data_IF_149031629349
#
_entry.id   IF_149031629349
#
_cell.length_a   1.000
_cell.length_b   1.000
_cell.length_c   1.000
_cell.angle_alpha   90.00
_cell.angle_beta   90.00
_cell.angle_gamma   90.00
#
_symmetry.space_group_name_H-M   'P 1'
#
loop_
_entity.id
_entity.type
_entity.pdbx_description
1 polymer ?
#
# COMPACT_ATOMS: atom_id res chain seq x y z
N UNK A 1 -9.82 20.26 2.88
CA UNK A 1 -9.96 18.97 2.50
C UNK A 1 -9.19 18.99 1.15
N UNK A 2 -8.57 17.60 1.30
CA UNK A 2 -7.18 17.73 -0.16
C UNK A 2 -8.04 17.35 -1.72
N UNK A 3 -7.44 19.15 -2.46
CA UNK A 3 -8.02 19.42 -3.43
C UNK A 3 -6.95 17.67 -4.80
N UNK A 4 -7.14 16.67 -4.47
CA UNK A 4 -6.81 15.78 -5.57
C UNK A 4 -7.44 16.15 -6.72
N UNK A 5 -6.57 15.97 -7.11
CA UNK A 5 -6.98 16.53 -9.03
C UNK A 5 -6.54 15.49 -10.19
N UNK A 6 -7.85 14.91 -10.71
CA UNK A 6 -7.55 13.70 -11.73
C UNK A 6 -6.30 13.99 -12.89
N UNK A 7 -5.87 15.30 -13.10
CA UNK A 7 -4.33 15.10 -13.70
C UNK A 7 -3.56 14.73 -13.09
N UNK A 8 -3.23 14.53 -11.89
CA UNK A 8 -2.44 14.07 -10.49
C UNK A 8 -2.41 12.67 -10.35
N UNK A 9 -3.16 11.74 -10.92
CA UNK A 9 -3.44 10.29 -10.64
C UNK A 9 -1.62 9.62 -11.45
N UNK A 10 -1.60 9.69 -12.35
CA UNK A 10 -0.10 9.08 -12.89
C UNK A 10 1.43 9.74 -11.72
N UNK A 11 1.06 11.09 -11.84
CA UNK A 11 2.14 11.74 -10.52
C UNK A 11 2.10 10.78 -9.34
N UNK A 12 0.88 10.73 -8.92
CA UNK A 12 0.65 10.13 -7.01
C UNK A 12 1.32 8.47 -7.50
N UNK A 13 0.54 7.98 -8.61
CA UNK A 13 0.91 6.32 -8.91
C UNK A 13 2.07 6.01 -8.81
N UNK A 14 3.04 7.11 -10.05
CA UNK A 14 4.65 6.65 -10.34
C UNK A 14 5.23 6.68 -9.07
N UNK A 15 4.94 7.87 -8.13
CA UNK A 15 5.73 8.04 -6.38
C UNK A 15 4.96 6.87 -5.70
N UNK A 16 3.76 6.19 -5.65
CA UNK A 16 3.64 5.24 -4.66
C UNK A 16 4.49 4.11 -5.10
N UNK A 17 4.59 3.80 -6.73
CA UNK A 17 5.37 2.97 -7.54
C UNK A 17 7.03 3.06 -6.39
N UNK A 18 7.66 4.32 -7.38
CA UNK A 18 9.30 4.50 -6.81
C UNK A 18 9.00 4.30 -4.54
N UNK A 19 8.24 4.92 -4.01
CA UNK A 19 8.54 4.80 -2.50
C UNK A 19 8.21 3.37 -2.58
N UNK A 20 7.34 2.56 -2.60
CA UNK A 20 6.84 1.59 -2.39
C UNK A 20 8.39 0.71 -2.70
N UNK A 21 8.55 0.51 -4.06
CA UNK A 21 9.82 -0.03 -4.37
C UNK A 21 11.15 -0.02 -3.78
N UNK A 22 11.75 1.47 -3.04
CA UNK A 22 12.41 1.97 -2.10
C UNK A 22 12.53 0.80 -0.75
N UNK A 23 11.20 1.30 -0.30
CA UNK A 23 10.77 0.50 0.92
C UNK A 23 11.07 -0.95 0.99
N UNK A 24 10.43 -2.02 0.07
CA UNK A 24 11.00 -2.61 0.13
C UNK A 24 12.45 -3.23 -0.16
N UNK A 25 13.20 -2.55 -0.45
CA UNK A 25 14.48 -2.93 -1.27
C UNK A 25 15.07 -2.48 0.10
N UNK A 26 15.13 -1.92 0.49
CA UNK A 26 15.40 -1.19 1.71
C UNK A 26 14.70 -2.41 3.19
N UNK A 27 14.07 -2.52 3.54
CA UNK A 27 13.38 -3.43 4.27
C UNK A 27 14.24 -5.20 3.72
N UNK A 28 14.67 -5.52 3.33
CA UNK A 28 14.87 -6.94 2.83
C UNK A 28 16.42 -6.75 2.61
N UNK A 29 16.58 -6.28 2.06
CA UNK A 29 18.02 -5.89 1.74
C UNK A 29 18.99 -5.78 2.93
N UNK A 30 18.38 -4.03 3.68
CA UNK A 30 19.17 -3.71 4.76
C UNK A 30 18.61 -4.21 6.26
N UNK A 31 16.90 -4.48 6.30
CA UNK A 31 17.12 -4.69 7.85
C UNK A 31 16.99 -6.39 8.12
N UNK A 32 16.28 -6.84 7.01
CA UNK A 32 16.36 -8.24 6.94
C UNK A 32 17.58 -9.23 6.71
N UNK A 33 18.74 -8.60 6.34
CA UNK A 33 20.00 -8.54 5.82
C UNK A 33 19.83 -9.97 5.01
N UNK A 34 18.66 -9.92 4.35
CA UNK A 34 18.49 -11.20 3.43
C UNK A 34 19.23 -11.08 2.09
N UNK A 35 19.62 -12.30 1.36
CA UNK A 35 20.12 -12.75 0.33
C UNK A 35 19.11 -12.04 -1.25
N UNK A 36 19.28 -10.92 -1.38
CA UNK A 36 18.65 -10.60 -2.54
C UNK A 36 18.65 -11.01 -3.43
N UNK A 37 18.23 -12.36 -4.33
CA UNK A 37 18.29 -13.02 -5.45
C UNK A 37 17.28 -11.73 -6.30
N UNK A 38 17.74 -12.19 -7.86
CA UNK A 38 17.26 -11.04 -9.00
C UNK A 38 15.67 -11.73 -8.92
N UNK A 39 14.84 -12.72 -8.84
CA UNK A 39 13.72 -13.56 -8.49
C UNK A 39 12.83 -12.88 -7.57
N UNK A 40 13.86 -12.33 -6.10
CA UNK A 40 13.00 -11.49 -5.49
C UNK A 40 13.00 -9.86 -6.03
N UNK A 41 14.19 -9.11 -6.36
CA UNK A 41 13.53 -7.95 -6.90
C UNK A 41 12.65 -7.77 -8.03
N UNK A 42 12.13 -9.23 -8.94
CA UNK A 42 11.03 -8.65 -10.24
C UNK A 42 10.37 -8.66 -8.88
N UNK A 43 9.91 -9.58 -8.02
CA UNK A 43 8.59 -9.64 -7.59
C UNK A 43 8.89 -8.40 -6.66
N UNK A 44 9.38 -7.35 -6.27
CA UNK A 44 9.36 -6.34 -5.49
C UNK A 44 8.84 -5.10 -6.56
N UNK A 45 9.61 -5.40 -7.47
CA UNK A 45 8.80 -4.44 -8.73
C UNK A 45 7.91 -5.01 -8.93
N UNK A 46 7.05 -6.12 -8.83
CA UNK A 46 6.18 -6.29 -9.74
C UNK A 46 4.61 -6.03 -8.46
N UNK A 47 5.19 -6.29 -7.40
CA UNK A 47 3.78 -5.80 -6.22
C UNK A 47 3.78 -4.09 -5.76
N UNK A 48 5.23 -3.40 -6.43
CA UNK A 48 5.49 -1.90 -6.38
C UNK A 48 4.77 -1.23 -7.58
N UNK A 49 4.74 -1.75 -8.37
CA UNK A 49 3.81 -1.73 -9.81
C UNK A 49 1.83 -2.20 -9.41
N UNK A 50 1.64 -3.04 -8.97
CA UNK A 50 0.20 -3.47 -8.21
C UNK A 50 -0.24 -2.60 -7.62
N UNK A 51 0.52 -1.69 -6.31
CA UNK A 51 0.18 -0.75 -5.50
C UNK A 51 0.08 0.46 -5.98
N UNK A 52 1.60 0.83 -6.76
CA UNK A 52 1.05 2.50 -7.40
C UNK A 52 -0.04 2.23 -8.54
N UNK A 53 -0.56 1.27 -9.25
CA UNK A 53 -1.42 1.44 -10.15
C UNK A 53 -2.82 1.21 -9.36
N UNK A 54 -3.16 0.73 -8.15
CA UNK A 54 -4.16 0.63 -7.61
C UNK A 54 -4.00 2.47 -6.37
N UNK A 55 -3.05 2.66 -6.12
CA UNK A 55 -3.04 4.24 -6.05
C UNK A 55 -3.55 5.03 -6.86
N UNK A 56 -3.59 5.05 -8.23
CA UNK A 56 -3.61 5.19 -9.79
C UNK A 56 -4.79 5.63 -9.88
N UNK A 57 -5.64 4.37 -9.80
CA UNK A 57 -6.96 4.12 -10.13
C UNK A 57 -7.66 4.73 -9.15
N UNK A 58 -7.58 4.64 -7.68
CA UNK A 58 -8.01 5.39 -6.72
C UNK A 58 -8.38 6.92 -7.04
N UNK A 59 -7.36 7.08 -7.55
CA UNK A 59 -7.36 8.97 -7.74
C UNK A 59 -7.94 9.29 -8.90
N UNK A 60 -7.98 8.31 -9.99
CA UNK A 60 -8.36 8.46 -11.21
C UNK A 60 -9.89 8.60 -10.86
N UNK A 61 -10.59 7.43 -10.22
CA UNK A 61 -12.06 7.13 -9.93
C UNK A 61 -12.70 8.42 -9.15
N UNK A 62 -11.49 9.51 -8.21
CA UNK A 62 -11.89 10.40 -7.57
C UNK A 62 -12.47 9.83 -5.71
N UNK A 63 -11.87 8.73 -5.88
CA UNK A 63 -12.38 7.96 -4.91
C UNK A 63 -11.46 8.26 -3.09
N UNK A 64 -11.46 9.31 -2.61
CA UNK A 64 -10.96 10.18 -1.82
C UNK A 64 -10.27 9.55 -0.31
N UNK A 65 -12.00 8.76 0.02
CA UNK A 65 -11.55 8.10 1.33
C UNK A 65 -11.30 6.46 1.05
N UNK A 66 -11.29 6.10 0.15
CA UNK A 66 -10.71 4.45 -0.36
C UNK A 66 -9.05 5.13 -0.37
N UNK A 67 -8.56 5.79 -0.94
CA UNK A 67 -7.31 6.34 -1.61
C UNK A 67 -6.57 6.68 -0.18
N UNK A 68 -7.13 7.26 0.96
CA UNK A 68 -6.35 7.91 2.47
C UNK A 68 -6.61 6.31 2.56
N UNK A 69 -7.16 5.65 2.95
CA UNK A 69 -7.28 4.34 3.72
C UNK A 69 -6.66 3.47 3.15
N UNK A 70 -5.90 3.73 1.93
CA UNK A 70 -5.44 2.25 1.28
C UNK A 70 -3.87 2.81 1.87
N UNK A 71 -3.80 4.19 1.30
CA UNK A 71 -2.17 4.53 1.68
C UNK A 71 -1.86 4.64 3.20
N UNK A 72 -2.92 4.80 4.29
CA UNK A 72 -2.44 4.13 5.48
C UNK A 72 -2.31 2.81 5.97
N UNK A 73 -3.17 2.22 5.32
CA UNK A 73 -3.03 0.24 5.39
C UNK A 73 -1.14 0.24 4.56
N UNK A 74 -1.01 0.24 3.71
CA UNK A 74 0.11 0.07 2.96
C UNK A 74 1.40 0.59 3.73
N UNK A 75 1.09 1.60 4.17
CA UNK A 75 2.17 2.60 5.56
C UNK A 75 2.24 1.87 6.63
N UNK A 76 1.12 1.15 6.95
CA UNK A 76 1.08 0.54 8.51
C UNK A 76 1.90 -1.09 8.38
N UNK A 77 1.54 -1.43 7.11
CA UNK A 77 2.24 -2.50 6.36
C UNK A 77 3.50 -2.56 6.78
N UNK A 78 4.17 -1.00 6.05
CA UNK A 78 5.68 -1.38 6.11
C UNK A 78 5.97 -1.02 7.28
N UNK A 79 5.17 -0.17 8.14
CA UNK A 79 5.73 -0.24 9.35
C UNK A 79 5.90 -1.76 10.32
N UNK A 80 5.15 -2.26 9.87
CA UNK A 80 4.99 -3.90 10.61
C UNK A 80 5.58 -5.01 10.30
N UNK A 81 5.73 -4.78 8.89
CA UNK A 81 7.04 -5.47 8.05
C UNK A 81 8.09 -5.04 8.88
N UNK A 82 8.79 -3.80 8.72
CA UNK A 82 10.79 -3.10 9.47
C UNK A 82 10.39 -3.82 10.98
N UNK A 83 9.23 -3.73 11.76
CA UNK A 83 9.43 -4.13 13.46
C UNK A 83 9.53 -5.62 13.25
N UNK A 84 8.28 -6.95 12.66
CA UNK A 84 9.18 -8.19 12.38
C UNK A 84 10.14 -8.43 11.93
N UNK A 85 10.62 -8.01 10.70
CA UNK A 85 12.52 -7.99 10.42
C UNK A 85 13.27 -7.68 11.64
N UNK A 86 13.33 -6.96 12.68
CA UNK A 86 13.84 -6.24 13.61
C UNK A 86 14.12 -7.63 15.00
N UNK A 87 12.65 -7.86 15.14
CA UNK A 87 12.62 -8.64 16.27
C UNK A 87 12.25 -10.00 16.54
N UNK A 88 12.04 -10.51 15.03
CA UNK A 88 12.22 -12.28 14.86
C UNK A 88 13.06 -12.67 14.64
N UNK A 89 14.36 -13.47 15.22
CA UNK A 89 15.03 -14.23 15.24
C UNK A 89 14.91 -15.73 14.64
N UNK A 90 13.64 -15.82 14.91
CA UNK A 90 13.06 -17.25 14.61
C UNK A 90 13.25 -17.90 13.16
N UNK A 91 13.29 -17.05 12.01
CA UNK A 91 14.01 -17.58 10.82
C UNK A 91 12.51 -17.38 9.73
N UNK A 92 11.10 -17.50 10.36
CA UNK A 92 10.28 -17.25 9.73
C UNK A 92 9.99 -15.64 9.65
N UNK A 93 10.76 -14.55 10.45
CA UNK A 93 10.79 -12.86 10.13
C UNK A 93 10.49 -12.73 8.89
N UNK A 94 10.77 -13.20 7.96
CA UNK A 94 11.08 -12.49 6.79
C UNK A 94 9.61 -12.33 5.99
N UNK A 95 9.28 -13.54 6.02
CA UNK A 95 8.26 -14.22 5.37
C UNK A 95 6.63 -13.41 5.79
N UNK A 96 7.15 -13.74 7.39
CA UNK A 96 5.89 -13.09 8.40
C UNK A 96 5.82 -11.27 7.58
N UNK A 97 6.76 -10.66 7.73
CA UNK A 97 6.83 -9.48 7.48
C UNK A 97 6.07 -9.02 6.22
N UNK A 98 6.47 -9.96 5.28
CA UNK A 98 6.01 -9.29 3.89
C UNK A 98 4.53 -9.98 4.10
N UNK A 99 4.20 -11.03 4.41
CA UNK A 99 2.61 -11.10 4.36
C UNK A 99 2.13 -10.50 5.42
N UNK A 100 2.24 -9.67 6.06
CA UNK A 100 1.73 -8.41 6.94
C UNK A 100 1.90 -7.39 6.12
N UNK A 101 2.74 -7.04 5.42
CA UNK A 101 2.84 -5.76 4.38
C UNK A 101 1.40 -5.72 3.51
N UNK A 102 1.40 -7.05 3.25
CA UNK A 102 -0.06 -7.71 2.28
C UNK A 102 -0.98 -7.43 2.92
N UNK A 103 -1.33 -8.09 4.06
CA UNK A 103 -2.61 -8.25 4.71
C UNK A 103 -3.11 -6.93 4.79
N UNK A 104 -2.47 -6.00 5.90
CA UNK A 104 -2.29 -4.43 5.86
C UNK A 104 -2.82 -3.50 4.79
N UNK A 105 -2.29 -3.82 3.67
CA UNK A 105 -2.64 -2.88 2.49
C UNK A 105 -3.55 -3.59 1.72
N UNK A 106 -4.20 -4.57 1.83
CA UNK A 106 -5.40 -5.47 1.71
C UNK A 106 -6.73 -5.11 2.25
N UNK A 107 -6.50 -4.82 3.82
CA UNK A 107 -7.55 -4.10 5.01
C UNK A 107 -7.79 -2.88 4.70
N UNK A 108 -6.35 -2.18 4.32
CA UNK A 108 -6.22 -0.72 4.06
C UNK A 108 -7.43 -0.23 3.00
N UNK A 109 -7.13 -0.70 1.94
CA UNK A 109 -8.19 -1.25 0.55
C UNK A 109 -9.62 -1.07 0.80
N UNK A 110 -9.88 -2.44 1.24
CA UNK A 110 -10.88 -2.94 1.55
C UNK A 110 -12.07 -1.79 2.28
N UNK A 111 -11.63 -1.86 3.98
CA UNK A 111 -11.85 -0.36 4.53
C UNK A 111 -12.16 0.70 4.11
N UNK A 112 -11.19 1.00 3.06
CA UNK A 112 -11.89 2.32 2.20
C UNK A 112 -12.54 1.91 1.66
N UNK A 113 -12.68 1.18 0.88
CA UNK A 113 -13.95 0.93 -0.03
C UNK A 113 -15.12 0.87 0.35
N UNK A 114 -15.01 0.07 1.58
CA UNK A 114 -16.31 0.19 2.49
C UNK A 114 -16.99 1.23 3.24
N UNK A 115 -15.60 2.10 3.15
CA UNK A 115 -16.24 3.52 4.41
C UNK A 115 -17.02 4.48 3.05
N UNK A 116 -16.24 4.30 2.15
CA UNK A 116 -16.10 5.25 0.49
C UNK A 116 -18.31 4.80 -0.25
N UNK A 117 -18.13 3.64 -0.11
CA UNK A 117 -19.31 3.01 -0.26
C UNK A 117 -20.62 3.77 0.35
N UNK A 118 -20.47 3.36 1.52
CA UNK A 118 -20.79 3.91 3.08
C UNK A 118 -21.30 5.26 2.80
N UNK A 119 -20.42 6.26 2.60
CA UNK A 119 -20.67 7.51 2.58
C UNK A 119 -21.27 8.17 1.29
N UNK A 120 -21.16 7.50 0.18
CA UNK A 120 -21.96 7.48 -0.94
C UNK A 120 -23.42 7.22 -0.85
N UNK A 121 -23.55 5.67 -0.21
CA UNK A 121 -25.43 6.07 -0.02
C UNK A 121 -25.55 6.66 0.84
N UNK A 122 -25.32 7.19 2.14
CA UNK A 122 -25.86 7.97 3.16
C UNK A 122 -26.04 9.47 2.13
N UNK A 123 -25.16 10.24 1.92
CA UNK A 123 -25.31 11.41 0.72
C UNK A 123 -26.65 11.23 -0.15
N UNK A 124 -26.53 10.32 -1.11
CA UNK A 124 -27.32 9.76 -1.82
C UNK A 124 -29.11 9.73 -1.05
N UNK A 125 -29.21 9.16 -0.17
CA UNK A 125 -30.53 9.12 0.64
C UNK A 125 -30.87 10.62 1.65
N UNK A 126 -29.76 11.11 1.64
CA UNK A 126 -29.55 12.53 2.86
C UNK A 126 -30.47 13.39 1.63
N UNK A 127 -29.94 13.31 0.19
CA UNK A 127 -30.38 14.00 -1.18
C UNK A 127 -31.89 13.82 -1.73
N UNK A 128 -32.87 13.15 -1.17
CA UNK A 128 -34.01 12.68 -1.63
C UNK A 128 -35.28 12.91 -0.53
#
# INVERSE_FOLDING_TARGET
MLKLDKKQYWIIGLCTVILSFIMLFIGIKVIAASQVSIENVLAYIVFSLLVGGVASALIFFRLKIAFLSYIAGLLLGFVLMYRTFLYDMSGWGDLIGVISLLIWTIIGLGTGLLVQLAFYLFKKYKST
#
